data_IF_295501026133
#
_entry.id   IF_295501026133
#
_cell.length_a   1.000
_cell.length_b   1.000
_cell.length_c   1.000
_cell.angle_alpha   90.00
_cell.angle_beta   90.00
_cell.angle_gamma   90.00
#
_symmetry.space_group_name_H-M   'P 1'
#
loop_
_entity.id
_entity.type
_entity.pdbx_description
1 polymer ?
#
# COMPACT_ATOMS: atom_id res chain seq x y z
N UNK A 1 -8.08 26.54 -15.53
CA UNK A 1 -6.95 25.39 -15.11
C UNK A 1 -7.02 24.83 -14.01
N UNK A 2 -7.36 23.40 -13.35
CA UNK A 2 -7.47 23.05 -12.63
C UNK A 2 -6.13 23.06 -11.46
N UNK A 3 -6.10 23.68 -10.00
CA UNK A 3 -5.13 23.51 -9.05
C UNK A 3 -5.18 22.34 -8.53
N UNK A 4 -3.62 21.74 -8.34
CA UNK A 4 -3.82 20.42 -7.78
C UNK A 4 -2.75 20.55 -6.65
N UNK A 5 -3.61 20.00 -5.49
CA UNK A 5 -2.87 19.70 -3.77
C UNK A 5 -2.09 18.15 -3.83
N UNK A 6 -0.88 18.03 -4.12
CA UNK A 6 -0.03 16.94 -3.19
C UNK A 6 0.01 16.65 -1.97
N UNK A 7 0.37 15.57 -1.67
CA UNK A 7 0.70 14.66 0.00
C UNK A 7 1.64 13.58 -0.56
N UNK A 8 2.29 13.68 0.28
CA UNK A 8 3.55 12.03 0.57
C UNK A 8 2.96 11.67 1.66
N UNK A 9 2.65 10.35 1.69
CA UNK A 9 2.40 9.58 2.82
C UNK A 9 3.27 8.11 2.95
N UNK A 10 3.71 8.45 4.11
CA UNK A 10 4.55 6.57 4.28
C UNK A 10 4.32 5.80 5.28
N UNK A 11 3.85 4.38 5.02
CA UNK A 11 3.09 3.39 5.76
C UNK A 11 4.51 2.47 6.22
N UNK A 12 4.55 2.34 7.35
CA UNK A 12 5.36 1.40 7.52
C UNK A 12 5.13 -0.56 7.61
N UNK A 13 6.22 -1.59 7.37
CA UNK A 13 5.48 -2.66 7.87
C UNK A 13 5.06 -2.97 8.90
N UNK A 14 4.55 -2.34 10.45
CA UNK A 14 4.29 -2.81 11.46
C UNK A 14 2.93 -2.17 11.04
N UNK A 15 2.22 -1.26 10.71
CA UNK A 15 1.35 -0.46 10.36
C UNK A 15 0.54 -1.53 9.56
N UNK A 16 1.33 -2.15 8.26
CA UNK A 16 0.58 -2.94 7.22
C UNK A 16 0.09 -4.26 8.25
N UNK A 17 0.96 -4.91 8.75
CA UNK A 17 0.75 -5.90 9.59
C UNK A 17 -0.34 -5.75 10.18
N UNK A 18 -0.26 -4.87 11.11
CA UNK A 18 -1.84 -4.69 11.90
C UNK A 18 -2.88 -4.23 11.49
N UNK A 19 -3.02 -3.84 9.68
CA UNK A 19 -4.32 -4.07 9.22
C UNK A 19 -4.64 -5.33 8.51
N UNK A 20 -3.97 -5.66 8.25
CA UNK A 20 -3.62 -7.26 7.72
C UNK A 20 -4.62 -8.49 8.58
N UNK A 21 -3.98 -8.24 10.45
CA UNK A 21 -4.06 -9.00 11.05
C UNK A 21 -5.84 -8.23 11.28
N UNK A 22 -6.47 -7.21 10.99
CA UNK A 22 -7.44 -6.89 11.70
C UNK A 22 -9.05 -7.48 10.56
N UNK A 23 -7.95 -7.75 9.28
CA UNK A 23 -8.82 -8.27 8.14
C UNK A 23 -9.16 -9.54 8.08
N UNK A 24 -8.39 -10.22 9.71
CA UNK A 24 -8.48 -11.66 9.54
C UNK A 24 -7.33 -12.46 8.60
N UNK A 25 -6.14 -11.96 8.65
CA UNK A 25 -4.89 -12.52 7.59
C UNK A 25 -4.58 -13.49 9.21
N UNK A 26 -3.29 -14.40 8.04
CA UNK A 26 -2.80 -15.57 9.37
C UNK A 26 -2.37 -15.05 10.16
N UNK A 27 -1.86 -15.67 11.28
CA UNK A 27 -1.47 -14.93 13.18
C UNK A 27 -0.31 -15.26 13.35
N UNK A 28 0.10 -15.93 12.34
CA UNK A 28 1.62 -16.24 12.06
C UNK A 28 2.75 -16.03 10.86
N UNK A 29 3.47 -16.44 10.87
CA UNK A 29 4.77 -15.96 9.67
C UNK A 29 4.77 -16.87 8.42
N UNK A 30 3.62 -16.59 7.85
CA UNK A 30 3.19 -16.54 6.46
C UNK A 30 4.20 -15.32 5.86
N UNK A 31 5.21 -15.30 5.12
CA UNK A 31 6.32 -14.44 5.06
C UNK A 31 5.62 -13.84 3.34
N UNK A 32 5.05 -12.97 3.33
CA UNK A 32 4.87 -12.63 2.35
C UNK A 32 6.08 -12.72 1.14
N UNK A 33 5.79 -13.63 0.20
CA UNK A 33 6.86 -13.19 -0.99
C UNK A 33 7.11 -12.18 -1.83
N UNK A 34 7.25 -11.24 -1.75
CA UNK A 34 7.46 -10.16 -2.73
C UNK A 34 8.32 -10.85 -3.87
N UNK A 35 8.25 -10.51 -5.13
CA UNK A 35 9.14 -11.32 -5.88
C UNK A 35 9.00 -9.92 -5.96
N UNK A 36 10.25 -9.18 -6.38
CA UNK A 36 10.55 -8.11 -7.27
C UNK A 36 11.33 -8.27 -8.34
N UNK A 37 11.81 -8.41 -9.80
CA UNK A 37 12.24 -8.54 -10.70
C UNK A 37 13.53 -7.14 -10.48
N UNK A 38 14.51 -7.53 -11.77
CA UNK A 38 15.49 -6.85 -12.00
C UNK A 38 15.35 -5.75 -12.23
N UNK A 39 14.08 -5.26 -12.62
CA UNK A 39 13.35 -3.80 -12.84
C UNK A 39 12.83 -3.60 -12.00
N UNK A 40 12.25 -3.61 -10.89
CA UNK A 40 12.18 -2.95 -9.65
C UNK A 40 10.26 -3.51 -9.71
N UNK A 41 9.76 -4.31 -10.49
CA UNK A 41 8.61 -4.64 -10.58
C UNK A 41 8.07 -5.55 -9.47
N UNK A 42 7.39 -5.10 -8.52
CA UNK A 42 7.34 -6.31 -7.43
C UNK A 42 5.73 -6.72 -7.47
N UNK A 43 5.80 -8.21 -7.39
CA UNK A 43 4.47 -8.72 -7.91
C UNK A 43 4.49 -9.24 -6.56
N UNK A 44 2.94 -9.63 -5.90
CA UNK A 44 2.55 -10.09 -5.44
C UNK A 44 1.72 -11.75 -5.92
N UNK A 45 1.94 -12.98 -5.67
CA UNK A 45 1.74 -14.27 -6.26
C UNK A 45 0.15 -14.58 -5.92
N UNK A 46 -0.53 -15.08 -7.17
CA UNK A 46 -2.16 -14.79 -7.29
C UNK A 46 -2.63 -15.79 -5.85
N UNK A 47 -2.17 -15.99 -5.29
CA UNK A 47 -2.82 -16.37 -3.59
C UNK A 47 -3.36 -15.08 -3.18
N UNK A 48 -4.64 -15.62 -2.29
CA UNK A 48 -5.34 -14.27 -1.43
C UNK A 48 -4.10 -13.65 -0.61
N UNK A 49 -3.66 -13.07 -0.78
CA UNK A 49 -2.57 -11.99 0.00
C UNK A 49 -3.27 -11.38 0.75
N UNK A 50 -3.09 -11.48 2.27
CA UNK A 50 -3.72 -10.54 3.44
C UNK A 50 -3.23 -9.31 3.30
N UNK A 51 -2.09 -9.19 3.07
CA UNK A 51 -1.02 -8.29 3.01
C UNK A 51 -1.82 -7.19 1.81
N UNK A 52 -2.08 -7.94 0.72
CA UNK A 52 -2.45 -7.00 -0.32
C UNK A 52 -3.96 -6.72 -0.18
N UNK A 53 -4.48 -7.21 0.38
CA UNK A 53 -5.67 -6.90 1.27
C UNK A 53 -6.01 -5.80 2.09
N UNK A 54 -5.32 -5.94 3.18
CA UNK A 54 -4.46 -4.70 4.23
C UNK A 54 -4.02 -3.45 3.41
N UNK A 55 -2.95 -3.32 2.09
CA UNK A 55 -2.21 -2.13 1.40
C UNK A 55 -3.64 -1.62 0.90
N UNK A 56 -4.53 -2.28 0.02
CA UNK A 56 -6.01 -1.62 -0.50
C UNK A 56 -7.01 -1.39 0.62
N UNK A 57 -7.11 -1.69 1.28
CA UNK A 57 -8.04 -1.11 2.14
C UNK A 57 -7.47 0.23 2.66
N UNK A 58 -6.04 0.29 3.29
CA UNK A 58 -5.35 1.03 3.94
C UNK A 58 -5.38 2.52 2.84
N UNK A 59 -5.38 2.18 1.78
CA UNK A 59 -4.96 2.84 0.45
C UNK A 59 -6.27 3.80 0.25
N UNK A 60 -7.96 2.87 0.34
CA UNK A 60 -8.90 3.00 -0.01
C UNK A 60 -9.35 3.75 0.89
N UNK A 61 -9.47 3.75 2.08
CA UNK A 61 -9.78 5.33 2.93
C UNK A 61 -9.05 6.32 2.71
N UNK A 62 -7.87 6.60 2.50
CA UNK A 62 -7.32 7.97 2.20
C UNK A 62 -7.85 8.54 0.47
N UNK A 63 -8.49 7.01 -0.26
CA UNK A 63 -9.20 7.65 -1.41
C UNK A 63 -10.57 8.32 -1.16
N UNK A 64 -11.21 7.66 0.00
CA UNK A 64 -12.36 8.01 0.46
C UNK A 64 -12.67 10.19 0.74
N UNK A 65 -11.40 10.06 1.01
CA UNK A 65 -11.45 11.91 1.31
C UNK A 65 -10.82 12.47 0.14
N UNK A 66 -11.39 12.17 -1.18
CA UNK A 66 -11.07 12.45 -2.27
C UNK A 66 -9.62 12.69 -2.89
N UNK A 67 -8.77 11.77 -1.95
CA UNK A 67 -7.34 11.88 -2.87
C UNK A 67 -7.63 10.38 -3.45
N UNK A 68 -6.45 10.94 -4.92
CA UNK A 68 -6.29 10.01 -6.12
C UNK A 68 -4.59 9.53 -6.09
N UNK A 69 -4.65 8.39 -5.85
CA UNK A 69 -2.83 7.70 -5.76
C UNK A 69 -2.28 7.61 -7.05
N UNK A 70 -1.24 8.47 -7.30
CA UNK A 70 -0.30 8.78 -8.31
C UNK A 70 0.20 7.75 -8.54
N UNK A 71 1.53 7.02 -7.55
CA UNK A 71 2.57 6.54 -7.50
C UNK A 71 2.79 5.85 -6.16
N UNK A 72 3.19 4.57 -6.63
CA UNK A 72 3.49 3.80 -5.22
C UNK A 72 5.54 3.44 -5.27
N UNK A 73 5.56 3.65 -4.40
CA UNK A 73 7.14 3.02 -4.44
C UNK A 73 7.53 2.01 -2.65
N UNK A 74 8.12 1.21 -3.01
CA UNK A 74 8.38 0.48 -2.12
C UNK A 74 9.69 0.74 -1.47
N UNK A 75 10.31 0.16 0.22
CA UNK A 75 11.53 0.17 0.36
C UNK A 75 11.47 -0.80 1.23
N UNK A 76 12.16 -1.03 1.47
CA UNK A 76 12.71 -2.66 2.62
C UNK A 76 12.00 -2.72 4.06
N UNK A 77 11.31 -1.42 4.30
CA UNK A 77 10.24 -1.76 5.70
C UNK A 77 9.52 -0.72 5.09
N UNK A 78 9.17 -0.11 3.81
CA UNK A 78 8.28 1.17 4.25
C UNK A 78 7.80 1.35 2.62
N UNK A 79 6.30 1.55 2.58
CA UNK A 79 5.22 2.13 1.57
C UNK A 79 5.29 3.40 1.18
N UNK A 80 5.48 3.97 -0.12
CA UNK A 80 5.83 5.39 -0.09
C UNK A 80 4.85 5.60 -1.11
N UNK A 81 3.96 6.43 -0.59
CA UNK A 81 2.37 6.74 -1.22
C UNK A 81 2.58 8.47 -1.80
N UNK A 82 2.27 8.52 -3.04
CA UNK A 82 2.01 9.65 -3.82
C UNK A 82 0.88 10.23 -4.17
N UNK A 83 -0.12 11.48 -3.68
CA UNK A 83 -1.17 11.36 -3.76
C UNK A 83 -1.44 12.82 -4.41
N UNK A 84 -2.51 13.07 -5.96
CA UNK A 84 -2.96 14.34 -5.77
C UNK A 84 -4.29 14.54 -5.54
N UNK A 85 -5.25 15.92 -5.34
CA UNK A 85 -6.35 15.74 -5.48
C UNK A 85 -6.45 17.27 -6.23
N UNK A 86 -7.94 17.54 -6.23
CA UNK A 86 -8.53 19.16 -6.74
C UNK A 86 -8.35 20.06 -5.34
N UNK A 87 -7.49 21.33 -5.35
CA UNK A 87 -7.27 22.39 -4.38
C UNK A 87 -8.11 23.68 -4.89
#
# INVERSE_FOLDING_TARGET
>A
MTRWTYQITTHSREELLRAAEALGGPAGEAAPVIFCDAEGVCFFDEAPNPYVAAITELLNRKGQDGWELVQIAFRARQLICIWRRPG
#
